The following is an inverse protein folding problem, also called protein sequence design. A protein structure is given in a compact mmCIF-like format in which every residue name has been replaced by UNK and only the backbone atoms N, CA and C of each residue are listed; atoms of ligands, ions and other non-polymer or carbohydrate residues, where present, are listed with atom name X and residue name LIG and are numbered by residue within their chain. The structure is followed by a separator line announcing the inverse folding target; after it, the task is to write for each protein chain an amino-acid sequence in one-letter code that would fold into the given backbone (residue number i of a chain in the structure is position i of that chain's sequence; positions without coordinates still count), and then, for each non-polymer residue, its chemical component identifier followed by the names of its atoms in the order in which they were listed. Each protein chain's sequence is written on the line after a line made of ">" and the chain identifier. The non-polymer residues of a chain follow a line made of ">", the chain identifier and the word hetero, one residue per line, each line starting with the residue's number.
data_IF_440705648544
#
_entry.id   IF_440705648544
#
_cell.length_a   1.000
_cell.length_b   1.000
_cell.length_c   1.000
_cell.angle_alpha   90.00
_cell.angle_beta   90.00
_cell.angle_gamma   90.00
#
_symmetry.space_group_name_H-M   'P 1'
#
loop_
_entity.id
_entity.type
_entity.pdbx_description
1 polymer ?
#
# COMPACT_ATOMS: atom_id res chain seq x y z
N UNK A 1 7.27 20.13 -22.15
CA UNK A 1 7.88 19.16 -21.63
C UNK A 1 9.36 19.24 -21.35
N UNK A 2 10.23 18.55 -20.51
CA UNK A 2 11.57 18.61 -20.53
C UNK A 2 12.06 18.14 -21.88
N UNK A 3 11.53 17.59 -22.88
CA UNK A 3 12.07 16.99 -23.90
C UNK A 3 11.73 17.74 -25.14
N UNK A 4 10.95 19.29 -24.84
CA UNK A 4 10.41 20.31 -26.08
C UNK A 4 8.81 19.70 -26.37
N UNK A 5 8.05 18.43 -26.23
CA UNK A 5 7.09 18.46 -26.16
C UNK A 5 5.96 19.62 -26.05
N UNK A 6 5.28 19.73 -26.45
CA UNK A 6 4.07 20.91 -26.21
C UNK A 6 2.86 20.31 -26.14
N UNK A 7 2.03 20.27 -25.10
CA UNK A 7 0.86 19.56 -24.71
C UNK A 7 -0.04 20.93 -24.54
N UNK A 8 -1.19 21.35 -25.20
CA UNK A 8 -2.33 22.01 -25.14
C UNK A 8 -3.64 21.17 -24.48
N UNK A 9 -4.74 22.11 -23.92
CA UNK A 9 -6.03 21.27 -23.21
C UNK A 9 -6.68 20.83 -24.40
N UNK A 10 -6.36 21.07 -25.95
CA UNK A 10 -7.06 20.64 -27.11
C UNK A 10 -6.50 19.49 -27.35
N UNK A 11 -5.37 18.88 -27.36
CA UNK A 11 -4.22 17.92 -28.03
C UNK A 11 -4.03 17.25 -26.41
N UNK A 12 -4.11 17.20 -25.15
CA UNK A 12 -4.57 16.26 -24.47
C UNK A 12 -5.21 15.10 -23.89
N UNK A 13 -5.09 13.55 -23.96
CA UNK A 13 -5.56 13.00 -24.29
C UNK A 13 -5.09 11.59 -22.95
N UNK A 14 -4.64 13.00 -22.23
CA UNK A 14 -4.20 11.81 -20.71
C UNK A 14 -5.30 11.32 -19.77
N UNK A 15 -5.25 10.10 -19.18
CA UNK A 15 -5.91 10.16 -18.05
C UNK A 15 -5.20 9.10 -16.83
N UNK A 16 -5.67 8.69 -15.80
CA UNK A 16 -5.23 7.54 -14.91
C UNK A 16 -4.55 6.81 -15.67
N UNK A 17 -5.25 6.21 -16.69
CA UNK A 17 -4.88 4.56 -17.51
C UNK A 17 -4.07 5.06 -18.76
N UNK A 18 -3.85 6.48 -18.64
CA UNK A 18 -3.10 6.62 -19.80
C UNK A 18 -2.16 8.12 -19.64
N UNK A 19 -1.23 7.73 -19.05
CA UNK A 19 -0.82 9.57 -18.51
C UNK A 19 0.22 9.77 -19.53
N UNK A 20 0.65 10.93 -19.15
CA UNK A 20 1.83 11.16 -20.02
C UNK A 20 3.13 10.92 -19.51
N UNK A 21 3.74 10.29 -20.23
CA UNK A 21 5.18 9.52 -19.67
C UNK A 21 6.10 11.03 -19.82
N UNK A 22 7.05 11.00 -18.85
CA UNK A 22 8.09 11.87 -18.95
C UNK A 22 8.96 11.69 -19.78
N UNK A 23 10.33 12.06 -20.33
CA UNK A 23 11.69 11.68 -20.88
C UNK A 23 12.33 10.82 -19.80
N UNK A 24 13.21 10.01 -20.25
CA UNK A 24 14.48 9.47 -18.92
C UNK A 24 15.41 10.62 -18.76
N UNK A 25 14.92 10.63 -17.41
CA UNK A 25 15.93 11.61 -16.41
C UNK A 25 15.40 11.70 -14.59
N UNK A 26 16.00 12.83 -14.24
CA UNK A 26 15.70 13.10 -13.18
C UNK A 26 14.75 14.42 -12.74
N UNK A 27 13.67 14.51 -12.89
CA UNK A 27 12.54 15.51 -13.18
C UNK A 27 11.66 16.06 -11.90
N UNK A 28 11.53 16.96 -11.84
CA UNK A 28 10.66 17.81 -11.03
C UNK A 28 9.51 18.41 -11.69
N UNK A 29 8.91 18.76 -11.32
CA UNK A 29 7.11 19.54 -11.66
C UNK A 29 7.56 20.89 -11.88
N UNK A 30 9.02 21.36 -11.43
CA UNK A 30 9.76 22.40 -12.09
C UNK A 30 10.36 22.56 -13.82
N UNK A 31 10.78 21.28 -13.82
CA UNK A 31 11.28 21.17 -15.60
C UNK A 31 9.93 20.93 -16.28
N UNK A 32 8.62 21.26 -16.10
CA UNK A 32 7.56 20.86 -16.56
C UNK A 32 6.92 22.45 -16.84
N UNK A 33 7.51 23.36 -18.04
CA UNK A 33 7.62 24.61 -18.38
C UNK A 33 5.92 24.88 -18.60
N UNK A 34 5.35 25.60 -18.02
CA UNK A 34 3.78 25.96 -18.16
C UNK A 34 4.01 27.42 -18.35
N UNK A 35 2.45 28.35 -18.31
CA UNK A 35 2.38 30.05 -18.67
C UNK A 35 2.95 30.59 -16.36
N UNK A 36 3.23 29.05 -15.81
CA UNK A 36 3.47 29.84 -14.47
C UNK A 36 4.63 29.97 -14.32
N UNK A 37 5.52 31.31 -13.70
CA UNK A 37 7.21 31.25 -13.38
C UNK A 37 7.64 30.13 -12.78
N UNK A 38 8.68 29.91 -12.88
CA UNK A 38 9.75 28.56 -11.83
C UNK A 38 9.21 28.32 -10.54
N UNK A 39 8.97 27.50 -9.87
CA UNK A 39 8.39 27.52 -8.69
C UNK A 39 7.30 27.95 -8.04
N UNK A 40 6.46 28.54 -9.11
CA UNK A 40 5.26 28.91 -8.95
C UNK A 40 4.17 28.73 -8.86
N UNK A 41 3.33 28.57 -8.29
CA UNK A 41 2.00 27.91 -8.24
C UNK A 41 0.41 28.69 -8.76
N UNK A 42 0.82 30.07 -9.01
CA UNK A 42 0.05 31.07 -9.01
C UNK A 42 0.48 31.96 -10.07
N UNK A 43 -0.02 33.26 -10.51
CA UNK A 43 -0.12 34.03 -11.09
C UNK A 43 -0.76 34.80 -12.04
N UNK A 44 -0.92 36.11 -11.24
CA UNK A 44 -1.91 37.07 -11.52
C UNK A 44 -2.36 37.36 -13.48
N UNK A 45 -3.22 37.47 -14.43
CA UNK A 45 -3.59 37.54 -15.40
C UNK A 45 -2.75 39.08 -16.12
N UNK A 46 -2.78 39.73 -15.27
CA UNK A 46 -2.01 41.31 -15.31
C UNK A 46 -0.69 40.83 -15.38
N UNK A 47 -0.10 39.88 -14.61
CA UNK A 47 1.19 39.94 -14.96
C UNK A 47 1.44 39.07 -16.03
N UNK A 48 0.60 38.22 -16.45
CA UNK A 48 1.18 37.76 -17.95
C UNK A 48 0.87 38.98 -18.96
N UNK A 49 -0.33 39.73 -19.16
CA UNK A 49 -0.14 40.43 -19.50
C UNK A 49 1.04 41.58 -19.32
N UNK A 50 1.43 41.87 -18.51
CA UNK A 50 2.59 42.77 -18.64
C UNK A 50 3.62 41.60 -19.15
N UNK A 51 4.19 40.89 -19.24
CA UNK A 51 4.52 40.00 -19.89
C UNK A 51 4.88 39.98 -21.58
N UNK A 52 4.22 40.87 -22.20
CA UNK A 52 3.14 40.54 -23.53
C UNK A 52 2.80 39.10 -23.70
N UNK A 53 1.73 38.61 -23.15
CA UNK A 53 1.54 36.90 -23.39
C UNK A 53 -0.02 37.50 -23.42
N UNK A 54 -0.57 38.30 -25.04
CA UNK A 54 -1.88 38.92 -24.94
C UNK A 54 -1.60 39.54 -26.34
N UNK A 55 -2.66 39.48 -27.43
CA UNK A 55 -2.48 40.36 -28.64
C UNK A 55 -3.54 41.35 -28.75
N UNK A 56 -2.90 42.35 -29.21
CA UNK A 56 -3.93 43.36 -29.80
C UNK A 56 -4.09 43.81 -31.43
N UNK A 57 -5.43 43.95 -32.26
CA UNK A 57 -5.77 43.59 -33.33
C UNK A 57 -5.80 45.29 -34.00
N UNK A 58 -6.42 46.03 -33.11
CA UNK A 58 -6.74 46.96 -33.58
C UNK A 58 -5.71 48.10 -32.72
N UNK A 59 -4.86 48.11 -31.47
CA UNK A 59 -3.98 48.65 -31.47
C UNK A 59 -4.29 49.42 -29.96
N UNK A 60 -5.63 49.08 -29.80
CA UNK A 60 -6.03 50.05 -28.62
C UNK A 60 -5.39 49.56 -26.71
N UNK A 61 -4.87 48.53 -26.74
CA UNK A 61 -3.84 48.16 -25.53
C UNK A 61 -2.58 48.72 -25.55
N UNK A 62 -1.96 49.27 -26.54
CA UNK A 62 -0.93 49.55 -26.48
C UNK A 62 0.08 50.72 -26.06
N UNK A 63 1.05 50.35 -25.01
CA UNK A 63 1.41 52.11 -24.17
C UNK A 63 1.84 50.98 -22.62
N UNK A 64 1.96 51.55 -22.21
CA UNK A 64 2.54 51.65 -20.32
C UNK A 64 0.81 51.75 -19.91
N UNK A 65 0.35 50.80 -19.03
CA UNK A 65 -0.78 50.79 -18.41
C UNK A 65 -2.18 51.21 -19.71
N UNK A 66 -1.64 50.45 -21.01
CA UNK A 66 -2.66 50.52 -22.19
C UNK A 66 -3.59 49.36 -22.16
N UNK A 67 -3.64 48.34 -21.20
CA UNK A 67 -4.84 47.28 -20.96
C UNK A 67 -4.10 46.42 -19.53
N UNK A 68 -5.73 46.49 -19.24
CA UNK A 68 -5.50 45.63 -17.92
C UNK A 68 -6.46 44.73 -17.78
N UNK A 69 -5.70 43.41 -16.98
CA UNK A 69 -6.98 41.88 -16.59
C UNK A 69 -7.00 41.94 -15.40
N UNK A 70 -8.15 41.01 -14.96
CA UNK A 70 -8.48 41.00 -13.68
C UNK A 70 -8.17 39.26 -13.80
N UNK A 71 -8.34 38.45 -12.77
CA UNK A 71 -8.25 37.06 -12.54
C UNK A 71 -6.65 36.48 -12.48
N UNK A 72 -6.65 35.19 -12.43
CA UNK A 72 -5.46 34.08 -12.24
C UNK A 72 -5.24 32.83 -12.77
N UNK A 73 -4.13 32.20 -12.78
CA UNK A 73 -3.90 30.92 -13.13
C UNK A 73 -3.50 30.59 -11.96
N UNK A 74 -4.01 29.35 -11.41
CA UNK A 74 -3.14 28.70 -10.80
C UNK A 74 -2.73 27.01 -10.91
N UNK A 75 -2.32 26.37 -9.69
CA UNK A 75 -2.09 24.79 -10.02
C UNK A 75 -1.99 24.29 -9.18
N UNK A 76 -2.18 23.21 -8.67
CA UNK A 76 -2.54 21.99 -7.96
C UNK A 76 -1.98 20.61 -8.61
N UNK A 77 -0.86 20.55 -7.63
CA UNK A 77 -0.37 18.82 -8.03
C UNK A 77 -0.77 17.70 -6.62
N UNK A 78 -1.05 16.41 -7.24
CA UNK A 78 -1.28 15.85 -6.28
C UNK A 78 -1.09 14.10 -7.35
N UNK A 79 -0.71 13.75 -5.92
CA UNK A 79 0.34 12.37 -5.96
C UNK A 79 -1.29 11.29 -6.34
N UNK A 80 -0.71 9.93 -6.93
CA UNK A 80 -2.01 8.87 -7.19
C UNK A 80 -3.32 8.74 -5.51
N UNK A 81 -2.40 9.14 -4.49
CA UNK A 81 -3.14 8.64 -3.27
C UNK A 81 -4.18 10.43 -2.97
N UNK A 82 -3.89 11.20 -3.71
CA UNK A 82 -4.30 12.68 -3.60
C UNK A 82 -3.71 13.26 -2.93
N UNK A 83 -2.43 13.25 -1.80
CA UNK A 83 -1.38 13.77 -1.55
C UNK A 83 -1.25 15.02 -2.53
N UNK A 84 -0.78 16.33 -1.61
CA UNK A 84 -0.43 17.83 -2.52
C UNK A 84 0.95 17.64 -2.68
N UNK A 85 1.26 17.85 -3.74
CA UNK A 85 3.35 17.44 -4.04
C UNK A 85 3.75 18.87 -4.37
N UNK A 86 4.41 19.54 -4.03
CA UNK A 86 5.33 20.83 -4.29
C UNK A 86 6.04 21.06 -5.58
N UNK A 87 6.34 21.50 -6.61
CA UNK A 87 6.94 21.63 -7.87
C UNK A 87 8.25 21.08 -7.69
N UNK A 88 8.84 21.18 -7.02
CA UNK A 88 10.55 21.00 -6.04
C UNK A 88 10.37 19.88 -5.48
N UNK A 89 9.49 18.73 -5.20
CA UNK A 89 9.55 17.24 -4.63
C UNK A 89 10.43 16.65 -5.79
N UNK A 90 11.01 15.47 -5.71
CA UNK A 90 11.81 14.55 -6.62
C UNK A 90 10.38 13.49 -6.65
N UNK A 91 10.18 13.34 -8.19
CA UNK A 91 9.11 12.37 -8.61
C UNK A 91 9.10 10.82 -8.17
N UNK A 92 8.40 10.36 -7.95
CA UNK A 92 8.51 8.58 -7.28
C UNK A 92 7.54 7.69 -8.39
N UNK A 93 8.00 6.87 -8.90
CA UNK A 93 7.14 6.32 -9.62
C UNK A 93 5.83 5.76 -8.64
N UNK A 94 5.87 5.40 -7.44
CA UNK A 94 4.88 5.00 -6.45
C UNK A 94 3.88 5.99 -5.80
N UNK A 95 4.50 7.06 -6.52
CA UNK A 95 3.12 8.28 -5.92
C UNK A 95 2.49 8.74 -7.62
N UNK A 96 3.02 8.17 -8.69
CA UNK A 96 2.73 8.22 -10.12
C UNK A 96 1.51 7.72 -10.41
N UNK A 97 0.58 7.68 -11.09
CA UNK A 97 0.63 9.18 -11.69
C UNK A 97 -0.33 10.10 -11.07
N UNK A 98 0.41 11.40 -11.36
CA UNK A 98 0.53 12.55 -10.86
C UNK A 98 -0.51 13.55 -11.19
N UNK A 99 -1.52 13.99 -11.15
CA UNK A 99 -2.78 15.13 -11.00
C UNK A 99 -2.52 16.13 -11.21
N UNK A 100 -2.45 17.28 -12.37
CA UNK A 100 -1.68 18.37 -12.28
C UNK A 100 -3.01 18.96 -12.70
N UNK A 101 -3.37 20.14 -11.80
CA UNK A 101 -4.60 20.35 -12.20
C UNK A 101 -3.96 22.00 -12.53
N UNK A 102 -4.46 22.83 -13.49
CA UNK A 102 -4.14 24.59 -13.99
C UNK A 102 -5.89 25.01 -13.90
N UNK A 103 -6.27 25.77 -13.30
CA UNK A 103 -7.00 26.68 -13.15
C UNK A 103 -6.84 27.72 -13.38
N UNK A 104 -7.74 28.06 -14.04
CA UNK A 104 -7.92 29.60 -14.47
C UNK A 104 -9.23 30.37 -13.64
N UNK A 105 -9.19 31.25 -13.29
CA UNK A 105 -10.22 32.31 -12.88
C UNK A 105 -10.96 33.34 -14.03
N UNK A 106 -12.40 33.15 -13.99
CA UNK A 106 -12.61 34.43 -14.78
C UNK A 106 -12.03 35.73 -14.61
N UNK A 107 -12.56 36.73 -15.38
CA UNK A 107 -11.80 38.13 -15.40
C UNK A 107 -12.29 38.87 -16.57
N UNK A 108 -11.91 39.90 -17.05
CA UNK A 108 -12.00 41.15 -17.55
C UNK A 108 -10.78 41.68 -17.90
N UNK A 109 -10.28 41.83 -19.10
CA UNK A 109 -9.97 42.77 -19.87
C UNK A 109 -10.52 43.99 -19.86
N UNK A 110 -9.43 44.73 -19.77
CA UNK A 110 -10.00 46.40 -20.02
C UNK A 110 -8.75 47.38 -20.67
N UNK A 111 -9.06 48.07 -21.30
CA UNK A 111 -8.70 49.13 -22.66
C UNK A 111 -8.77 50.43 -22.21
N UNK A 112 -8.10 51.16 -22.11
CA UNK A 112 -7.93 52.78 -21.81
C UNK A 112 -9.21 53.13 -23.43
N UNK A 113 -8.81 52.81 -24.71
CA UNK A 113 -9.39 53.83 -25.70
C UNK A 113 -10.11 52.41 -26.23
N UNK A 114 -10.50 51.21 -26.14
CA UNK A 114 -11.34 50.22 -26.96
C UNK A 114 -12.99 51.00 -26.59
N UNK A 115 -13.89 50.33 -27.96
CA UNK A 115 -15.25 50.27 -27.45
C UNK A 115 -15.82 49.09 -28.27
N UNK A 116 -16.55 48.36 -27.39
CA UNK A 116 -16.50 48.72 -25.91
C UNK A 116 -15.18 48.41 -25.34
N UNK A 117 -14.59 49.09 -23.61
CA UNK A 117 -13.17 49.34 -23.15
C UNK A 117 -13.42 47.84 -22.49
N UNK A 118 -14.46 47.36 -22.51
CA UNK A 118 -13.70 45.84 -21.59
C UNK A 118 -14.07 44.55 -22.02
N UNK A 119 -13.64 43.86 -22.13
CA UNK A 119 -14.60 42.54 -21.92
C UNK A 119 -14.45 41.59 -21.04
N UNK A 120 -15.13 40.71 -21.29
CA UNK A 120 -15.43 39.57 -19.77
C UNK A 120 -14.70 37.94 -20.45
N UNK A 121 -14.19 36.99 -19.59
CA UNK A 121 -14.38 35.73 -20.02
C UNK A 121 -14.43 35.25 -18.89
N UNK A 122 -14.65 33.66 -19.05
CA UNK A 122 -14.61 32.74 -17.82
C UNK A 122 -13.82 31.92 -17.68
N UNK A 123 -13.63 31.34 -16.26
CA UNK A 123 -12.66 30.59 -16.19
C UNK A 123 -12.79 29.53 -16.47
N UNK A 124 -11.30 28.35 -16.39
CA UNK A 124 -11.47 26.87 -16.92
C UNK A 124 -10.54 26.69 -16.32
N UNK A 125 -10.90 25.04 -16.77
CA UNK A 125 -10.05 24.09 -15.37
C UNK A 125 -9.17 22.93 -16.67
N UNK A 126 -7.98 22.50 -16.76
CA UNK A 126 -7.57 21.75 -17.43
C UNK A 126 -6.93 20.61 -16.25
N UNK A 127 -6.74 19.26 -16.39
CA UNK A 127 -6.23 18.04 -16.02
C UNK A 127 -5.58 17.41 -16.59
N UNK A 128 -4.00 17.42 -16.64
CA UNK A 128 -3.29 16.58 -17.24
C UNK A 128 -2.95 15.00 -16.17
N UNK A 129 -2.42 13.88 -16.45
CA UNK A 129 -2.40 12.89 -15.66
C UNK A 129 -0.52 12.51 -16.20
N UNK A 130 0.68 12.79 -15.13
CA UNK A 130 2.55 12.77 -15.72
C UNK A 130 2.51 11.24 -14.70
N UNK A 131 3.29 10.77 -15.65
CA UNK A 131 4.42 9.62 -14.66
C UNK A 131 5.47 9.56 -15.22
N UNK A 132 6.40 9.03 -14.47
CA UNK A 132 7.94 8.54 -14.85
C UNK A 132 8.14 7.90 -15.99
N UNK A 133 9.41 8.27 -17.03
CA UNK A 133 9.70 7.09 -17.38
C UNK A 133 10.31 5.13 -16.67
N UNK A 134 10.66 4.97 -15.76
CA UNK A 134 10.88 4.57 -14.95
C UNK A 134 10.45 2.79 -15.32
N UNK A 135 11.08 1.49 -15.19
CA UNK A 135 10.65 0.79 -15.11
C UNK A 135 9.51 0.61 -13.85
N UNK A 136 8.06 -0.39 -14.34
CA UNK A 136 7.34 -0.52 -12.96
C UNK A 136 7.98 -1.01 -12.11
N UNK A 137 7.22 -0.95 -10.78
CA UNK A 137 7.50 -1.91 -9.52
C UNK A 137 6.34 -1.95 -8.51
N UNK A 138 6.67 -3.01 -7.65
CA UNK A 138 5.78 -2.60 -6.40
C UNK A 138 6.18 -2.15 -5.61
N UNK A 139 5.34 -1.25 -4.85
CA UNK A 139 5.41 -0.33 -4.23
C UNK A 139 5.31 -0.64 -2.79
N UNK A 140 4.79 -1.26 -2.48
CA UNK A 140 4.45 -1.57 -1.00
C UNK A 140 3.47 -2.96 -1.25
N UNK A 141 3.49 -3.79 0.17
CA UNK A 141 2.25 -5.06 0.27
C UNK A 141 1.35 -4.41 1.42
N UNK A 142 -0.07 -4.54 0.72
CA UNK A 142 -1.47 -4.48 1.85
C UNK A 142 -1.33 -6.02 2.33
N UNK A 143 -1.02 -6.21 3.47
CA UNK A 143 -2.19 -7.40 4.55
C UNK A 143 -3.00 -5.99 5.45
N UNK A 144 -3.53 -6.53 5.91
CA UNK A 144 -5.15 -6.08 6.71
C UNK A 144 -4.42 -5.22 7.66
N UNK A 145 -4.84 -3.86 7.35
CA UNK A 145 -3.62 -2.47 7.79
C UNK A 145 -4.84 -2.15 9.15
N UNK A 146 -5.48 -2.72 9.84
CA UNK A 146 -6.38 -2.74 10.88
C UNK A 146 -5.57 -2.29 12.39
N UNK A 147 -5.24 -1.31 13.36
CA UNK A 147 -4.34 -1.09 14.47
C UNK A 147 -2.40 -1.81 14.13
N UNK A 148 -2.60 -0.85 12.42
CA UNK A 148 -1.26 -0.65 12.10
C UNK A 148 -1.03 1.17 12.08
N UNK A 149 -1.72 2.20 12.95
CA UNK A 149 -1.49 3.41 13.14
C UNK A 149 -0.75 4.14 14.39
N UNK A 150 -0.52 5.19 14.53
CA UNK A 150 -0.20 6.02 16.03
C UNK A 150 1.15 4.81 16.71
N UNK A 151 0.72 4.36 17.86
CA UNK A 151 1.72 3.38 18.44
C UNK A 151 1.43 2.47 18.19
N UNK A 152 1.00 1.67 17.06
CA UNK A 152 1.29 -0.02 16.41
C UNK A 152 2.20 0.52 15.32
N UNK A 153 2.40 1.92 14.77
CA UNK A 153 2.88 2.29 13.65
C UNK A 153 4.13 1.67 13.74
N UNK A 154 4.34 0.48 12.61
CA UNK A 154 6.20 0.64 12.25
C UNK A 154 7.01 1.57 11.89
N UNK A 155 8.11 1.16 11.71
CA UNK A 155 8.87 2.07 10.97
C UNK A 155 8.73 2.73 9.90
N UNK A 156 8.84 4.41 9.62
CA UNK A 156 8.41 4.74 7.98
C UNK A 156 9.01 3.96 6.83
N UNK A 157 10.38 3.90 6.71
CA UNK A 157 10.84 2.99 6.05
C UNK A 157 10.57 1.42 5.85
N UNK A 158 9.51 0.56 6.62
CA UNK A 158 9.08 -0.52 6.60
C UNK A 158 7.84 -0.52 6.43
N UNK A 159 7.03 -0.13 7.12
CA UNK A 159 5.54 0.17 7.45
C UNK A 159 5.25 1.46 6.61
N UNK A 160 3.71 1.44 6.09
CA UNK A 160 3.02 2.81 6.00
C UNK A 160 1.57 2.39 6.34
N UNK A 161 1.06 3.10 6.76
CA UNK A 161 -0.42 2.97 7.65
C UNK A 161 -1.57 3.08 6.67
N UNK A 162 -1.35 3.47 5.57
CA UNK A 162 -2.32 3.56 4.74
C UNK A 162 -1.74 2.40 3.32
N UNK A 163 -0.72 2.19 3.14
CA UNK A 163 -0.36 1.28 2.01
C UNK A 163 0.14 -0.32 2.46
N UNK A 164 0.50 -0.28 3.72
CA UNK A 164 1.17 -1.30 4.50
C UNK A 164 3.21 -1.96 4.36
N UNK A 165 3.40 -2.80 3.92
CA UNK A 165 5.10 -3.25 3.98
C UNK A 165 5.27 -2.60 2.97
N UNK A 166 6.42 -1.65 3.04
CA UNK A 166 7.21 -1.26 2.43
C UNK A 166 7.99 -2.15 1.46
N UNK A 167 8.22 -2.60 0.29
CA UNK A 167 9.54 -3.22 -0.26
C UNK A 167 11.15 -2.78 -0.09
N UNK A 168 11.38 -3.93 0.75
CA UNK A 168 12.37 -4.17 1.42
C UNK A 168 14.17 -4.31 0.33
N UNK A 169 13.63 -5.20 -0.50
CA UNK A 169 14.25 -5.56 -1.59
C UNK A 169 13.74 -5.98 -2.43
N UNK A 170 14.14 -5.93 -4.15
CA UNK A 170 13.97 -6.76 -5.31
C UNK A 170 14.66 -7.71 -5.84
N UNK A 171 15.87 -8.05 -4.70
CA UNK A 171 17.35 -8.68 -5.20
C UNK A 171 16.95 -9.80 -4.59
N UNK A 172 16.81 -11.30 -5.42
CA UNK A 172 17.11 -12.31 -4.59
C UNK A 172 17.55 -12.83 -3.45
N UNK A 173 18.66 -12.36 -3.62
CA UNK A 173 19.63 -12.52 -2.38
C UNK A 173 18.99 -12.10 -0.76
N UNK A 174 18.28 -10.93 -1.06
CA UNK A 174 17.49 -9.81 -0.05
C UNK A 174 15.95 -10.31 0.70
N UNK A 175 15.09 -11.31 -0.47
CA UNK A 175 13.51 -11.52 -0.29
C UNK A 175 13.52 -11.63 0.84
N UNK A 176 14.37 -12.68 2.01
CA UNK A 176 14.36 -12.58 3.62
C UNK A 176 14.66 -11.42 4.45
N UNK A 177 14.23 -9.99 3.27
CA UNK A 177 13.79 -8.82 4.53
C UNK A 177 12.73 -8.35 4.39
N UNK A 178 11.61 -9.17 3.47
CA UNK A 178 10.31 -8.37 2.95
C UNK A 178 9.41 -9.40 3.86
N UNK A 179 7.73 -8.67 3.53
CA UNK A 179 6.79 -9.04 4.25
C UNK A 179 6.68 -10.17 2.95
N UNK A 180 5.85 -11.44 3.99
CA UNK A 180 5.84 -12.08 4.93
C UNK A 180 6.81 -12.92 5.48
N UNK A 181 7.28 -13.24 6.55
CA UNK A 181 8.06 -14.15 7.07
C UNK A 181 7.23 -15.44 7.63
N UNK A 182 6.20 -14.99 8.11
CA UNK A 182 5.10 -15.83 8.69
C UNK A 182 3.34 -16.44 7.75
N UNK A 183 3.37 -17.10 8.04
CA UNK A 183 1.72 -17.95 6.95
C UNK A 183 1.11 -18.62 7.30
N UNK A 184 0.07 -18.92 6.53
CA UNK A 184 -1.25 -19.71 7.30
C UNK A 184 -2.17 -19.77 5.95
N UNK A 185 -2.76 -20.76 5.93
CA UNK A 185 -3.96 -21.38 4.76
C UNK A 185 -5.00 -19.74 4.26
N UNK A 186 -4.96 -19.37 4.00
CA UNK A 186 -6.07 -18.16 3.20
C UNK A 186 -5.47 -17.31 3.68
N UNK A 187 -4.72 -16.83 4.15
CA UNK A 187 -4.22 -15.80 4.73
C UNK A 187 -3.40 -14.57 3.11
N UNK A 188 -3.94 -13.53 2.56
CA UNK A 188 -3.75 -13.10 1.37
C UNK A 188 -3.04 -11.51 1.83
N UNK A 189 -2.34 -10.85 0.63
CA UNK A 189 -2.00 -9.87 0.61
C UNK A 189 -2.04 -9.04 -0.59
N UNK A 190 -2.46 -7.56 -0.69
CA UNK A 190 -2.69 -6.78 -1.84
C UNK A 190 -1.58 -6.31 -2.19
N UNK A 191 -0.67 -5.92 -3.53
CA UNK A 191 0.71 -5.19 -4.65
C UNK A 191 0.11 -4.36 -4.68
N UNK A 192 0.74 -3.14 -4.08
CA UNK A 192 0.71 -1.64 -4.76
C UNK A 192 1.43 -1.92 -5.79
N UNK A 193 1.26 -1.57 -7.06
CA UNK A 193 2.29 -0.94 -8.46
C UNK A 193 1.82 0.03 -9.03
N UNK A 194 3.37 -0.01 -9.24
CA UNK A 194 3.86 1.71 -9.44
C UNK A 194 3.91 1.44 -10.78
N UNK A 195 3.67 2.17 -11.77
CA UNK A 195 4.33 2.66 -13.49
C UNK A 195 3.81 1.85 -14.56
N UNK A 196 2.60 1.43 -14.16
CA UNK A 196 1.56 0.28 -14.76
C UNK A 196 0.25 0.32 -14.49
N UNK A 197 -0.48 0.08 -15.47
CA UNK A 197 -2.04 -0.88 -15.35
C UNK A 197 -1.82 -2.26 -14.86
N UNK A 198 -1.93 -2.31 -13.33
CA UNK A 198 -1.98 -3.66 -13.13
C UNK A 198 -2.84 -4.90 -13.41
N UNK A 199 -3.81 -4.66 -14.10
CA UNK A 199 -4.64 -5.49 -14.90
C UNK A 199 -3.96 -5.72 -16.30
N UNK A 200 -2.98 -5.45 -16.51
CA UNK A 200 -1.83 -5.50 -17.86
C UNK A 200 -1.11 -6.81 -17.55
N UNK A 201 -0.78 -7.48 -16.10
CA UNK A 201 0.13 -8.14 -15.59
C UNK A 201 -0.37 -9.46 -15.83
N UNK A 202 0.49 -10.39 -16.33
CA UNK A 202 0.43 -12.06 -16.11
C UNK A 202 1.02 -12.80 -15.53
N UNK A 203 1.37 -13.04 -14.26
CA UNK A 203 1.63 -13.67 -13.42
C UNK A 203 2.34 -14.97 -12.97
N UNK A 204 3.69 -15.12 -13.02
CA UNK A 204 4.39 -16.65 -12.73
C UNK A 204 4.75 -16.52 -11.10
N UNK A 205 5.24 -17.83 -10.57
CA UNK A 205 5.72 -17.87 -9.44
C UNK A 205 6.39 -19.06 -9.23
N UNK A 206 7.25 -19.04 -8.56
CA UNK A 206 8.74 -19.37 -8.34
C UNK A 206 8.78 -19.95 -6.98
N UNK A 207 8.58 -21.10 -6.19
CA UNK A 207 8.59 -21.24 -5.22
C UNK A 207 9.89 -22.75 -5.08
N UNK A 208 10.14 -22.25 -3.93
CA UNK A 208 11.73 -23.69 -3.25
C UNK A 208 11.02 -24.68 -3.17
N UNK A 209 9.55 -24.70 -2.69
CA UNK A 209 8.65 -25.85 -1.88
C UNK A 209 7.81 -26.14 -2.00
N UNK A 210 6.73 -26.63 -1.30
CA UNK A 210 5.69 -27.47 -1.22
C UNK A 210 4.24 -26.39 -1.11
N UNK A 211 4.41 -25.24 -0.25
CA UNK A 211 3.89 -23.65 0.08
C UNK A 211 3.23 -23.85 -1.64
N UNK A 212 1.87 -23.31 -1.83
CA UNK A 212 1.14 -22.83 -2.74
C UNK A 212 1.02 -21.21 -2.61
N UNK A 213 1.48 -20.47 -3.64
CA UNK A 213 0.64 -19.25 -3.78
C UNK A 213 0.06 -19.11 -5.14
N UNK A 214 -1.27 -18.10 -5.17
CA UNK A 214 -2.11 -17.82 -6.31
C UNK A 214 -1.81 -15.91 -6.12
N UNK A 215 -1.50 -15.45 -7.75
CA UNK A 215 -2.07 -14.00 -7.83
C UNK A 215 -3.23 -13.92 -8.62
N UNK A 216 -4.07 -13.00 -7.92
CA UNK A 216 -5.34 -12.83 -8.87
C UNK A 216 -5.44 -10.95 -9.34
N UNK A 217 -5.99 -11.00 -9.75
CA UNK A 217 -6.68 -9.34 -9.92
C UNK A 217 -8.23 -9.89 -10.11
N UNK A 218 -8.36 -8.48 -8.94
CA UNK A 218 -10.24 -9.26 -8.58
C UNK A 218 -10.31 -8.13 -7.68
N UNK A 219 -11.75 -8.15 -7.38
CA UNK A 219 -12.18 -7.24 -6.03
C UNK A 219 -11.95 -7.68 -5.07
N UNK A 220 -11.86 -6.62 -4.08
CA UNK A 220 -11.42 -6.86 -2.38
C UNK A 220 -12.78 -7.89 -2.22
N UNK A 221 -12.51 -8.87 -1.16
CA UNK A 221 -13.71 -9.54 -0.27
C UNK A 221 -14.65 -8.35 0.55
N UNK A 222 -15.88 -8.70 0.17
CA UNK A 222 -16.81 -7.57 0.95
C UNK A 222 -16.12 -7.83 2.83
N UNK A 223 -15.59 -8.35 3.53
CA UNK A 223 -15.00 -8.64 4.86
C UNK A 223 -13.55 -8.04 4.88
N UNK A 224 -12.63 -7.56 3.36
CA UNK A 224 -12.27 -7.13 3.72
C UNK A 224 -12.19 -4.98 4.70
N UNK A 225 -11.93 -5.27 5.54
CA UNK A 225 -12.77 -3.85 6.18
C UNK A 225 -12.00 -3.19 6.29
N UNK A 226 -10.43 -3.04 5.92
CA UNK A 226 -9.28 -2.12 5.76
C UNK A 226 -9.08 -1.57 4.23
N UNK A 227 -10.53 -2.31 3.35
CA UNK A 227 -10.43 -1.46 1.91
C UNK A 227 -11.48 -0.83 2.34
N UNK A 228 -11.47 0.67 1.70
CA UNK A 228 -12.55 1.55 1.77
C UNK A 228 -13.22 1.52 0.28
N UNK A 229 -12.55 1.39 -0.73
CA UNK A 229 -13.04 1.61 -1.80
C UNK A 229 -12.62 0.05 -2.40
N UNK A 230 -13.93 -0.73 -2.64
CA UNK A 230 -14.17 -2.39 -2.81
C UNK A 230 -14.41 -1.90 -4.81
N UNK A 231 -14.60 -0.88 -5.19
CA UNK A 231 -15.33 -0.84 -6.59
C UNK A 231 -14.13 -1.12 -7.10
N UNK A 232 -12.76 -0.83 -6.98
CA UNK A 232 -11.61 -1.45 -7.54
C UNK A 232 -10.94 -2.52 -7.24
N UNK A 233 -10.68 -3.18 -8.18
CA UNK A 233 -9.73 -4.48 -8.78
C UNK A 233 -8.68 -3.94 -7.65
N UNK A 234 -8.02 -5.14 -7.07
CA UNK A 234 -6.45 -5.50 -6.15
C UNK A 234 -5.53 -6.72 -7.07
N UNK A 235 -4.81 -6.29 -6.92
CA UNK A 235 -3.58 -7.88 -7.08
C UNK A 235 -3.39 -8.43 -6.05
N UNK A 236 -4.25 -9.62 -5.64
CA UNK A 236 -4.13 -10.27 -4.78
C UNK A 236 -2.89 -11.63 -4.53
N UNK A 237 -2.39 -11.34 -3.70
CA UNK A 237 -1.34 -12.66 -3.29
C UNK A 237 -2.20 -13.25 -2.51
N UNK A 238 -2.37 -15.00 -2.43
CA UNK A 238 -2.72 -15.59 -1.44
C UNK A 238 -1.98 -16.66 -1.34
N UNK A 239 -1.90 -17.18 0.02
CA UNK A 239 -1.22 -18.13 0.35
C UNK A 239 -2.09 -19.61 0.50
N UNK A 240 -1.22 -20.50 0.07
CA UNK A 240 -2.22 -21.94 0.15
C UNK A 240 -1.16 -22.66 0.88
N UNK A 241 -1.66 -24.11 1.42
CA UNK A 241 -1.25 -24.95 2.54
C UNK A 241 -1.64 -25.67 3.51
N UNK A 242 -0.90 -26.35 4.32
CA UNK A 242 -1.76 -27.19 5.16
C UNK A 242 -2.23 -26.58 6.52
N UNK A 243 -3.82 -26.66 6.36
CA UNK A 243 -4.92 -26.54 7.18
C UNK A 243 -5.66 -27.73 7.68
N UNK A 244 -6.07 -27.21 9.02
CA UNK A 244 -7.24 -28.59 9.60
C UNK A 244 -8.38 -27.99 9.15
N UNK A 245 -8.80 -29.75 8.65
CA UNK A 245 -10.44 -29.73 8.26
C UNK A 245 -11.58 -29.84 9.08
N UNK A 246 -12.44 -29.18 8.89
CA UNK A 246 -13.77 -29.20 10.03
C UNK A 246 -13.71 -30.31 10.90
N UNK A 247 -13.54 -31.80 10.84
CA UNK A 247 -13.25 -32.84 11.40
C UNK A 247 -11.98 -32.58 12.52
N UNK A 248 -10.80 -32.00 11.86
CA UNK A 248 -9.63 -32.12 12.81
C UNK A 248 -9.72 -30.85 13.47
N UNK A 249 -11.00 -29.84 13.29
CA UNK A 249 -10.87 -28.89 13.90
C UNK A 249 -11.94 -28.88 15.24
N UNK A 250 -12.68 -29.99 15.13
CA UNK A 250 -14.07 -30.59 16.15
C UNK A 250 -13.56 -31.81 16.65
N UNK A 251 -12.29 -32.54 16.55
CA UNK A 251 -12.21 -33.60 17.13
C UNK A 251 -11.11 -33.09 18.39
N UNK A 252 -10.90 -34.23 19.32
CA UNK A 252 -9.90 -33.61 20.53
C UNK A 252 -8.43 -34.84 20.56
N UNK A 253 -8.27 -35.96 19.29
CA UNK A 253 -7.74 -36.41 18.49
C UNK A 253 -7.59 -36.38 17.21
N UNK A 254 -7.08 -35.20 16.56
CA UNK A 254 -7.06 -34.97 15.16
C UNK A 254 -5.95 -35.81 14.81
N UNK A 255 -6.26 -36.56 12.99
CA UNK A 255 -5.01 -37.05 12.81
C UNK A 255 -3.86 -35.84 11.81
N UNK A 256 -2.79 -36.57 12.43
CA UNK A 256 -1.12 -35.69 11.92
C UNK A 256 -1.86 -34.23 10.86
N UNK A 257 -1.21 -33.37 10.63
CA UNK A 257 -0.99 -32.69 9.33
C UNK A 257 0.33 -32.85 8.57
N UNK A 258 0.81 -32.20 7.07
CA UNK A 258 1.77 -32.18 6.55
C UNK A 258 2.20 -31.41 6.90
N UNK A 259 3.60 -31.23 7.48
CA UNK A 259 4.25 -30.04 8.08
C UNK A 259 5.20 -29.80 6.49
N UNK A 260 5.37 -27.98 6.45
CA UNK A 260 5.96 -27.90 5.66
C UNK A 260 7.30 -27.65 5.98
N UNK A 261 8.59 -28.37 4.49
CA UNK A 261 9.98 -27.75 4.88
C UNK A 261 9.80 -26.34 4.90
N UNK A 262 10.61 -25.50 6.19
CA UNK A 262 10.59 -24.40 6.14
C UNK A 262 12.78 -23.92 5.83
N UNK A 263 12.68 -22.61 5.62
CA UNK A 263 12.45 -21.91 5.20
C UNK A 263 12.00 -22.03 4.05
N UNK A 264 11.02 -21.31 2.90
CA UNK A 264 10.53 -21.46 1.96
C UNK A 264 10.76 -20.02 0.79
N UNK A 265 11.35 -19.97 -0.42
CA UNK A 265 11.72 -18.64 -0.75
C UNK A 265 10.92 -18.65 -2.22
N UNK A 266 9.56 -17.32 -2.28
CA UNK A 266 8.97 -17.24 -3.68
C UNK A 266 9.43 -16.24 -4.10
N UNK A 267 9.16 -16.01 -5.30
CA UNK A 267 9.68 -15.18 -6.36
C UNK A 267 8.32 -15.37 -6.80
N UNK A 268 7.65 -13.64 -7.31
CA UNK A 268 6.28 -13.69 -7.89
C UNK A 268 7.01 -12.58 -9.14
N UNK A 269 6.35 -13.02 -10.46
CA UNK A 269 7.15 -12.22 -11.19
C UNK A 269 5.84 -12.17 -12.26
N UNK A 270 5.72 -10.63 -12.41
CA UNK A 270 4.37 -9.93 -13.23
C UNK A 270 4.99 -9.26 -14.28
N UNK A 271 4.29 -10.29 -15.60
CA UNK A 271 4.90 -10.01 -17.23
C UNK A 271 3.52 -9.35 -17.95
N UNK A 272 3.68 -7.58 -18.54
CA UNK A 272 2.96 -7.41 -19.42
C UNK A 272 3.10 -7.85 -21.20
N UNK A 273 2.33 -7.38 -21.82
CA UNK A 273 2.53 -7.88 -23.43
C UNK A 273 3.95 -6.96 -23.97
N UNK A 274 4.30 -5.77 -23.33
CA UNK A 274 5.06 -4.47 -23.84
C UNK A 274 6.93 -5.41 -23.68
N UNK A 275 6.79 -6.15 -22.79
CA UNK A 275 7.75 -6.62 -21.94
C UNK A 275 8.28 -6.00 -20.71
N UNK A 276 7.14 -5.06 -20.19
CA UNK A 276 7.42 -4.88 -18.40
C UNK A 276 7.40 -5.85 -17.99
N UNK A 277 8.20 -5.30 -16.59
CA UNK A 277 8.05 -6.97 -15.60
C UNK A 277 8.44 -6.21 -14.46
N UNK A 278 7.60 -6.49 -13.45
CA UNK A 278 7.76 -6.52 -11.98
C UNK A 278 8.12 -7.93 -11.24
N UNK A 279 9.09 -7.73 -10.22
CA UNK A 279 9.31 -8.78 -9.02
C UNK A 279 9.00 -8.68 -7.59
N UNK A 280 8.45 -9.57 -7.06
CA UNK A 280 8.35 -9.58 -5.63
C UNK A 280 8.75 -11.04 -5.18
N UNK A 281 9.58 -10.98 -4.32
CA UNK A 281 9.88 -12.22 -3.26
C UNK A 281 10.05 -11.84 -2.08
N UNK A 282 9.64 -13.44 -1.15
CA UNK A 282 9.91 -12.98 -0.27
C UNK A 282 10.33 -14.53 0.74
N UNK A 283 10.30 -14.97 1.93
CA UNK A 283 11.03 -16.02 2.08
C UNK A 283 10.12 -16.41 3.81
N UNK A 284 8.99 -17.52 3.52
CA UNK A 284 8.25 -18.09 4.95
C UNK A 284 9.05 -19.07 5.50
N UNK A 285 9.23 -18.82 6.87
CA UNK A 285 10.31 -19.16 8.05
C UNK A 285 9.45 -19.91 9.17
N UNK A 286 8.09 -19.58 8.97
CA UNK A 286 7.09 -20.17 9.87
C UNK A 286 5.41 -20.01 9.19
N UNK A 287 5.14 -21.29 9.52
CA UNK A 287 3.88 -21.94 9.18
C UNK A 287 2.80 -21.65 10.25
N UNK A 288 1.81 -21.50 10.06
CA UNK A 288 0.48 -21.42 11.26
C UNK A 288 -0.18 -22.11 11.21
N UNK A 289 -1.50 -22.89 11.72
CA UNK A 289 -2.66 -23.67 11.89
C UNK A 289 -3.39 -23.56 12.48
N UNK A 290 -4.94 -23.29 12.31
CA UNK A 290 -5.83 -22.72 13.94
C UNK A 290 -7.05 -23.79 13.59
N UNK A 291 -7.46 -23.76 14.99
CA UNK A 291 -8.45 -24.33 15.48
C UNK A 291 -9.82 -23.39 15.36
N UNK A 292 -9.93 -22.80 14.35
CA UNK A 292 -11.25 -21.81 13.77
C UNK A 292 -11.48 -21.35 15.47
N UNK A 293 -13.01 -21.58 15.58
CA UNK A 293 -13.76 -20.85 16.79
C UNK A 293 -14.06 -22.15 18.21
N UNK A 294 -13.01 -22.94 18.15
CA UNK A 294 -13.16 -23.76 19.11
C UNK A 294 -12.07 -23.08 20.67
N UNK A 295 -12.81 -22.69 21.52
CA UNK A 295 -12.47 -22.68 22.73
C UNK A 295 -12.48 -23.85 23.94
N UNK A 296 -11.02 -23.99 24.08
CA UNK A 296 -10.91 -24.84 25.04
C UNK A 296 -9.42 -24.67 25.80
N UNK A 297 -9.11 -25.10 26.79
CA UNK A 297 -8.54 -25.09 28.04
C UNK A 297 -6.93 -25.72 27.47
N UNK A 298 -5.69 -24.86 27.96
CA UNK A 298 -4.35 -24.78 27.50
C UNK A 298 -3.95 -26.25 27.15
N UNK A 299 -4.57 -27.48 28.34
CA UNK A 299 -4.28 -28.85 27.83
C UNK A 299 -4.73 -29.55 26.47
N UNK A 300 -6.15 -29.46 26.59
CA UNK A 300 -6.62 -29.76 25.30
C UNK A 300 -6.50 -28.99 24.01
N UNK A 301 -5.90 -27.72 24.11
CA UNK A 301 -5.26 -27.24 22.92
C UNK A 301 -3.84 -27.61 22.38
N UNK A 302 -2.68 -27.86 23.66
CA UNK A 302 -1.49 -27.93 23.30
C UNK A 302 -1.55 -30.02 22.92
N UNK A 303 -2.44 -30.57 23.57
CA UNK A 303 -2.84 -31.63 22.52
C UNK A 303 -3.05 -31.54 21.59
N UNK A 304 -4.21 -30.93 21.26
CA UNK A 304 -4.39 -30.77 19.41
C UNK A 304 -3.48 -30.53 18.81
N UNK A 305 -2.95 -29.30 19.26
CA UNK A 305 -1.46 -28.97 18.31
C UNK A 305 -0.77 -30.51 18.22
N UNK A 306 -0.33 -30.68 19.81
CA UNK A 306 1.07 -32.23 19.15
C UNK A 306 0.27 -33.02 18.30
N UNK A 307 -0.73 -33.52 18.37
CA UNK A 307 -1.36 -34.37 17.60
C UNK A 307 -1.21 -34.26 16.11
N UNK A 308 -1.46 -32.47 15.87
CA UNK A 308 -1.30 -32.74 13.94
C UNK A 308 0.13 -32.62 13.61
N UNK A 309 1.16 -32.75 15.50
CA UNK A 309 2.37 -32.65 14.49
C UNK A 309 2.69 -31.13 14.59
N UNK A 310 2.40 -30.35 15.04
CA UNK A 310 2.57 -28.98 15.63
C UNK A 310 2.80 -28.52 16.92
N UNK A 311 3.41 -27.28 17.48
CA UNK A 311 3.28 -27.31 18.69
C UNK A 311 2.85 -25.61 18.67
N UNK A 312 2.79 -25.73 20.40
CA UNK A 312 1.87 -24.54 20.59
C UNK A 312 2.60 -23.68 20.51
N UNK A 313 2.45 -22.24 20.24
CA UNK A 313 3.49 -21.50 20.07
C UNK A 313 4.10 -20.50 20.94
N UNK A 314 5.63 -19.58 21.16
CA UNK A 314 5.84 -18.77 21.85
C UNK A 314 4.60 -17.47 21.65
N UNK A 315 4.93 -16.68 22.83
CA UNK A 315 4.45 -15.24 23.12
C UNK A 315 5.27 -14.65 21.41
N UNK A 316 6.30 -15.03 21.64
CA UNK A 316 7.13 -13.94 20.28
C UNK A 316 7.00 -14.58 19.12
N UNK A 317 6.39 -16.24 18.94
CA UNK A 317 6.15 -16.20 17.60
C UNK A 317 4.97 -15.77 17.08
N UNK A 318 3.77 -14.92 17.95
CA UNK A 318 2.60 -14.19 17.57
C UNK A 318 2.81 -12.52 17.61
N UNK A 319 3.50 -12.17 18.46
CA UNK A 319 4.02 -10.87 19.06
C UNK A 319 5.16 -10.30 19.15
N UNK A 320 5.75 -9.03 18.68
CA UNK A 320 6.71 -7.97 19.28
C UNK A 320 6.17 -6.85 20.66
N UNK A 321 5.33 -7.08 21.38
CA UNK A 321 4.30 -6.73 23.07
C UNK A 321 5.68 -6.69 23.20
N UNK A 322 6.36 -5.27 24.22
CA UNK A 322 7.04 -5.30 25.02
C UNK A 322 6.07 -5.91 26.78
N UNK A 323 5.29 -6.79 26.55
CA UNK A 323 4.76 -7.32 28.20
C UNK A 323 6.24 -8.41 28.41
N UNK A 324 6.28 -7.70 29.66
CA UNK A 324 7.89 -8.85 30.05
C UNK A 324 8.64 -9.08 29.36
N UNK A 325 9.13 -8.67 28.11
CA UNK A 325 10.08 -8.78 27.46
C UNK A 325 9.88 -10.08 26.91
N UNK A 326 8.96 -10.77 26.96
CA UNK A 326 8.51 -11.83 25.84
C UNK A 326 8.51 -12.13 24.48
N UNK A 327 7.97 -10.76 23.85
CA UNK A 327 8.02 -10.58 22.74
C UNK A 327 9.14 -11.09 21.83
N UNK A 328 8.71 -11.00 20.23
CA UNK A 328 9.59 -10.63 20.02
C UNK A 328 10.36 -9.57 19.43
N UNK A 329 11.47 -9.70 18.94
CA UNK A 329 12.23 -8.18 18.50
C UNK A 329 12.09 -7.37 17.30
N UNK A 330 12.15 -6.44 16.94
CA UNK A 330 12.18 -5.20 17.94
C UNK A 330 10.63 -4.95 18.14
N UNK A 331 11.16 -4.92 20.19
CA UNK A 331 10.13 -4.43 20.69
C UNK A 331 9.20 -3.18 20.67
N UNK A 332 8.32 -3.59 20.80
CA UNK A 332 6.89 -2.11 20.50
C UNK A 332 6.92 -1.42 21.98
N UNK A 333 6.83 -0.11 21.97
CA UNK A 333 7.18 0.35 23.23
C UNK A 333 6.01 0.37 24.12
N UNK A 334 4.89 -0.56 24.01
CA UNK A 334 3.72 -0.74 24.80
C UNK A 334 3.28 -1.93 24.28
N UNK A 335 2.38 -2.80 25.40
CA UNK A 335 1.64 -3.70 25.38
C UNK A 335 0.71 -4.19 24.11
N UNK A 336 1.37 -3.89 22.79
CA UNK A 336 0.49 -4.41 21.70
C UNK A 336 1.72 -4.43 20.80
N UNK A 337 0.97 -5.25 19.38
CA UNK A 337 1.87 -4.75 18.50
C UNK A 337 2.48 -3.66 18.00
N UNK A 338 3.65 -3.38 17.78
CA UNK A 338 4.17 -2.95 16.43
C UNK A 338 4.48 -3.08 15.12
N UNK A 339 4.01 -2.57 13.86
CA UNK A 339 4.06 -2.84 12.79
C UNK A 339 5.53 -3.43 12.26
N UNK A 340 5.58 -4.69 11.98
CA UNK A 340 7.34 -5.24 11.81
C UNK A 340 7.58 -6.34 11.45
N UNK A 341 8.72 -6.69 10.07
CA UNK A 341 8.64 -7.57 9.71
C UNK A 341 9.66 -8.70 10.71
N UNK A 342 9.21 -10.04 10.24
CA UNK A 342 9.84 -11.03 10.97
C UNK A 342 9.40 -10.62 12.67
N UNK A 343 8.73 -10.37 13.29
CA UNK A 343 8.73 -9.79 14.61
C UNK A 343 7.38 -10.66 15.34
N UNK A 344 6.98 -11.39 14.44
CA UNK A 344 5.39 -12.55 15.71
C UNK A 344 4.17 -12.69 13.96
N UNK A 345 3.94 -13.44 13.99
CA UNK A 345 2.96 -13.90 13.23
C UNK A 345 1.78 -12.31 13.41
N UNK A 346 1.45 -12.45 14.61
CA UNK A 346 0.12 -11.41 14.06
C UNK A 346 0.79 -9.75 14.43
N UNK A 347 2.31 -9.54 14.51
CA UNK A 347 2.45 -8.43 14.30
C UNK A 347 2.59 -8.08 12.72
N UNK A 348 2.71 -8.57 11.70
CA UNK A 348 3.17 -8.94 10.32
C UNK A 348 1.65 -9.03 9.81
N UNK A 349 0.65 -9.81 10.59
CA UNK A 349 -0.32 -9.92 9.24
C UNK A 349 -1.83 -8.93 10.26
N UNK A 350 -1.40 -8.80 11.58
CA UNK A 350 -2.48 -7.71 11.80
C UNK A 350 -3.21 -8.14 12.72
N UNK A 351 -4.61 -7.86 12.52
CA UNK A 351 -5.97 -8.29 13.07
C UNK A 351 -6.76 -9.57 11.96
N UNK A 352 -6.45 -10.64 12.74
CA UNK A 352 -6.60 -11.88 12.45
C UNK A 352 -8.17 -12.23 12.02
N UNK A 353 -9.00 -11.77 12.74
CA UNK A 353 -10.45 -11.99 12.43
C UNK A 353 -10.88 -11.14 10.93
N UNK A 354 -10.11 -10.66 10.25
CA UNK A 354 -10.63 -10.04 9.16
C UNK A 354 -10.23 -10.70 7.87
N UNK A 355 -9.62 -11.42 7.60
CA UNK A 355 -9.32 -12.57 6.79
C UNK A 355 -10.39 -13.66 6.42
N UNK A 356 -11.29 -13.28 5.15
CA UNK A 356 -12.00 -14.26 4.95
C UNK A 356 -12.35 -16.09 4.98
N UNK A 357 -10.76 -15.91 4.70
CA UNK A 357 -11.09 -17.29 3.90
C UNK A 357 -9.38 -18.01 5.01
N UNK A 358 -9.36 -17.09 5.59
CA UNK A 358 -8.14 -17.98 6.85
C UNK A 358 -9.12 -18.65 8.15
N UNK A 359 -9.65 -18.29 8.69
CA UNK A 359 -10.47 -19.23 9.19
C UNK A 359 -10.26 -18.65 10.70
N UNK A 360 -9.55 -17.68 10.84
CA UNK A 360 -8.81 -16.90 12.08
C UNK A 360 -10.56 -16.39 12.72
N UNK A 361 -10.26 -16.25 14.43
CA UNK A 361 -11.25 -15.62 15.21
C UNK A 361 -10.15 -14.52 15.86
N UNK A 362 -11.55 -13.64 15.67
CA UNK A 362 -11.31 -12.38 16.86
C UNK A 362 -10.80 -12.85 18.35
N UNK A 363 -9.82 -12.60 18.93
CA UNK A 363 -9.85 -13.03 20.49
C UNK A 363 -8.80 -13.09 20.82
N UNK A 364 -8.55 -13.80 22.17
CA UNK A 364 -7.29 -14.41 22.42
C UNK A 364 -7.23 -15.28 22.65
N UNK A 365 -5.67 -15.97 22.10
CA UNK A 365 -5.01 -17.41 21.55
C UNK A 365 -3.64 -17.89 22.36
N UNK A 366 -3.49 -19.03 23.37
CA UNK A 366 -2.70 -19.74 23.65
C UNK A 366 -1.22 -19.90 23.17
N UNK A 367 -0.52 -19.48 24.10
CA UNK A 367 0.92 -19.44 23.90
C UNK A 367 1.81 -20.59 24.96
N UNK A 368 2.43 -21.02 24.89
CA UNK A 368 2.99 -22.14 25.62
C UNK A 368 4.02 -21.61 26.96
N UNK A 369 4.54 -20.07 26.96
CA UNK A 369 5.11 -19.24 28.27
C UNK A 369 4.20 -19.13 29.19
N UNK A 370 4.28 -18.76 29.92
CA UNK A 370 3.79 -19.30 31.51
C UNK A 370 4.66 -18.38 32.62
N UNK A 371 3.12 -17.90 33.26
CA UNK A 371 3.65 -17.05 34.88
C UNK A 371 2.92 -17.98 35.70
N UNK A 372 3.90 -19.03 36.86
CA UNK A 372 3.05 -19.41 37.39
C UNK A 372 2.28 -20.52 37.09
N UNK A 373 0.97 -20.58 37.38
CA UNK A 373 0.13 -21.69 36.90
C UNK A 373 -0.05 -21.23 35.91
N UNK A 374 -0.55 -19.88 35.13
CA UNK A 374 -1.22 -19.09 34.40
C UNK A 374 -0.84 -19.32 33.35
N UNK A 375 -0.93 -19.49 31.94
CA UNK A 375 -0.76 -19.72 30.57
C UNK A 375 -0.74 -18.11 30.01
N UNK A 376 0.33 -17.56 29.45
CA UNK A 376 0.10 -16.15 28.49
C UNK A 376 -0.58 -16.64 27.21
N UNK A 377 -1.53 -15.66 26.64
CA UNK A 377 -1.97 -15.82 25.44
C UNK A 377 -2.35 -14.13 24.74
N UNK A 378 -2.17 -14.44 23.46
CA UNK A 378 -1.75 -13.52 22.62
C UNK A 378 -3.43 -12.26 21.87
N UNK A 379 -3.70 -11.54 22.23
CA UNK A 379 -4.93 -11.07 21.40
C UNK A 379 -4.58 -11.08 19.86
N UNK A 380 -5.35 -11.83 19.22
CA UNK A 380 -4.98 -11.73 17.43
C UNK A 380 -5.72 -10.17 17.08
N UNK A 381 -6.22 -9.32 17.34
CA UNK A 381 -6.53 -7.92 17.21
C UNK A 381 -4.77 -7.19 16.70
N UNK A 382 -4.54 -6.88 17.90
CA UNK A 382 -3.64 -5.92 18.32
C UNK A 382 -2.26 -6.42 18.99
N UNK A 383 -2.19 -7.95 18.98
CA UNK A 383 -0.81 -8.20 19.71
C UNK A 383 -0.82 -7.75 21.42
N UNK A 384 -1.41 -7.37 22.40
CA UNK A 384 -1.40 -7.18 23.36
C UNK A 384 -1.27 -8.47 24.04
N UNK A 385 -0.42 -8.94 25.28
CA UNK A 385 -0.38 -10.08 25.99
C UNK A 385 -0.63 -10.05 27.60
N UNK A 386 -1.55 -10.98 27.96
CA UNK A 386 -2.01 -11.15 29.13
C UNK A 386 -2.17 -12.38 29.60
N UNK A 387 -2.29 -12.91 30.92
CA UNK A 387 -2.66 -13.89 31.57
C UNK A 387 -3.99 -14.05 31.97
N UNK A 388 -4.34 -15.59 32.39
CA UNK A 388 -5.29 -15.95 33.15
C UNK A 388 -6.01 -16.90 32.46
N UNK A 389 -6.65 -17.93 33.41
CA UNK A 389 -7.37 -19.21 33.34
C UNK A 389 -8.91 -18.94 31.71
N UNK A 390 -8.57 -18.77 31.82
CA UNK A 390 -10.48 -18.67 30.34
C UNK A 390 -9.80 -19.90 29.36
N UNK A 391 -10.98 -19.82 28.37
CA UNK A 391 -10.37 -20.67 27.34
C UNK A 391 -10.26 -20.09 25.96
N UNK A 392 -9.30 -20.15 25.46
CA UNK A 392 -8.69 -19.00 23.85
C UNK A 392 -8.58 -19.82 23.50
N UNK A 393 -8.60 -19.62 21.77
CA UNK A 393 -8.79 -20.01 20.62
C UNK A 393 -7.26 -20.75 20.22
N UNK A 394 -7.15 -22.04 19.81
CA UNK A 394 -5.85 -22.61 19.18
C UNK A 394 -5.41 -22.10 17.76
N UNK A 395 -3.70 -21.27 17.89
CA UNK A 395 -2.76 -21.39 16.60
C UNK A 395 -2.19 -22.38 17.21
N UNK A 396 -1.58 -23.16 16.26
CA UNK A 396 -0.27 -24.31 16.42
C UNK A 396 1.01 -23.53 15.39
N UNK A 397 2.12 -23.94 15.45
CA UNK A 397 3.37 -23.69 14.50
C UNK A 397 4.37 -24.61 14.24
N UNK A 398 4.28 -24.74 13.41
CA UNK A 398 5.52 -25.82 12.98
C UNK A 398 6.34 -25.71 13.65
N UNK A 399 7.03 -27.05 13.93
CA UNK A 399 7.71 -27.62 15.01
C UNK A 399 8.94 -26.84 15.50
#
# INVERSE_FOLDING_TARGET
>A
MPDGRRITQSTNTSSVTNPIRLPSGNYTFNDIHTVLPSGATSISLNSLISQGKWGDDDGDGQGTNGVTATGSISLAIKDKNGSTVNRSDTLDICKAPYKVTLDSTGGSLTTQYGVPNSSRFYGGTAVYYITLPSQPVICSVRPNLNFGSTSSAGPSNIWSPTKGFLVQSTNPSSYSRNFPTTGADGLYFDLDIGGIDASQLSWAVNTSGSLGITVSWRLPNQGDIWITDKSKNVTRVTLTGPRASSSQISSSNPGSLTRPSLPQTFELVGRDSNGNEVRYGFVLRQWFVNRGSVKKDYSDQLAWCNRLGYRMPRVRDLTNSNYDYLGAAPRSSVNAYMRHIGAGFFTEWGSMGGYADAGFVGGLYWTSDASGFYQFRVYSTYGAVGSGSYSPFAVCTAP
#
